data_IF_863012634002
#
_entry.id   IF_863012634002
#
_cell.length_a   1.000
_cell.length_b   1.000
_cell.length_c   1.000
_cell.angle_alpha   90.00
_cell.angle_beta   90.00
_cell.angle_gamma   90.00
#
_symmetry.space_group_name_H-M   'P 1'
#
loop_
_entity.id
_entity.type
_entity.pdbx_description
1 polymer ?
#
# COMPACT_ATOMS: atom_id res chain seq x y z
N UNK A 1 2.08 14.60 14.16
CA UNK A 1 1.49 13.48 14.12
C UNK A 1 2.17 12.66 14.38
N UNK A 2 2.21 12.35 15.21
CA UNK A 2 3.39 10.57 15.27
C UNK A 2 3.38 9.05 13.83
N UNK A 3 4.47 8.72 13.82
CA UNK A 3 4.32 7.55 12.67
C UNK A 3 3.09 6.76 12.66
N UNK A 4 3.65 5.87 14.13
CA UNK A 4 2.47 4.99 14.83
C UNK A 4 0.95 5.47 14.06
N UNK A 5 0.71 6.97 14.73
CA UNK A 5 -0.66 7.54 14.16
C UNK A 5 -1.13 7.73 12.87
N UNK A 6 0.16 8.16 12.22
CA UNK A 6 -0.27 7.58 11.01
C UNK A 6 -0.55 6.52 9.78
N UNK A 7 -0.06 5.54 10.22
CA UNK A 7 -0.16 4.03 10.34
C UNK A 7 -1.88 3.62 10.71
N UNK A 8 -2.00 3.82 11.48
CA UNK A 8 -3.54 3.54 12.24
C UNK A 8 -4.70 4.66 11.21
N UNK A 9 -4.42 5.87 10.96
CA UNK A 9 -4.92 6.56 9.98
C UNK A 9 -5.05 6.22 8.46
N UNK A 10 -3.61 5.89 8.13
CA UNK A 10 -3.91 5.27 6.58
C UNK A 10 -4.25 3.90 6.76
N UNK A 11 -4.88 2.85 7.57
CA UNK A 11 -5.76 2.04 7.20
C UNK A 11 -7.05 2.11 6.67
N UNK A 12 -7.55 3.91 6.60
CA UNK A 12 -8.35 3.76 6.07
C UNK A 12 -8.38 3.64 4.32
N UNK A 13 -7.51 3.05 3.74
CA UNK A 13 -7.09 2.20 2.94
C UNK A 13 -7.73 1.01 2.50
N UNK A 14 -8.72 0.48 3.71
CA UNK A 14 -9.32 -0.74 3.83
C UNK A 14 -10.49 -0.01 2.62
N UNK A 15 -11.03 0.95 2.92
CA UNK A 15 -12.43 1.69 2.36
C UNK A 15 -12.09 1.48 0.58
N UNK A 16 -10.89 2.15 0.58
CA UNK A 16 -10.56 2.61 -0.69
C UNK A 16 -10.26 1.34 -1.52
N UNK A 17 -9.68 0.16 -1.25
CA UNK A 17 -9.39 -1.01 -1.66
C UNK A 17 -10.40 -1.80 -1.94
N UNK A 18 -11.51 -2.06 -0.97
CA UNK A 18 -12.98 -2.50 -1.16
C UNK A 18 -13.67 -1.75 -2.52
N UNK A 19 -13.72 -0.46 -2.13
CA UNK A 19 -14.24 0.16 -3.09
C UNK A 19 -13.77 0.26 -4.76
N UNK A 20 -12.54 0.37 -5.06
CA UNK A 20 -12.42 0.13 -6.23
C UNK A 20 -11.95 -1.33 -6.94
N UNK A 21 -12.29 -2.38 -6.16
CA UNK A 21 -11.97 -3.86 -6.13
C UNK A 21 -10.64 -4.30 -6.57
N UNK A 22 -9.40 -3.43 -5.79
CA UNK A 22 -8.20 -3.42 -6.85
C UNK A 22 -7.19 -4.08 -5.72
N UNK A 23 -7.87 -4.73 -4.73
CA UNK A 23 -7.22 -5.74 -3.99
C UNK A 23 -6.09 -6.73 -4.97
N UNK A 24 -6.21 -7.45 -5.72
CA UNK A 24 -4.68 -8.26 -6.21
C UNK A 24 -4.02 -7.58 -6.65
N UNK A 25 -4.95 -5.76 -7.16
CA UNK A 25 -3.53 -5.26 -7.89
C UNK A 25 -2.18 -4.54 -6.67
N UNK A 26 -3.34 -3.85 -5.09
CA UNK A 26 -2.48 -3.91 -4.28
C UNK A 26 -1.59 -4.92 -3.62
N UNK A 27 -1.96 -6.29 -4.02
CA UNK A 27 -1.14 -7.21 -2.78
C UNK A 27 0.05 -7.20 -4.33
N UNK A 28 0.09 -7.37 -5.27
CA UNK A 28 0.90 -7.23 -6.38
C UNK A 28 1.92 -6.40 -6.69
N UNK A 29 1.28 -4.82 -6.82
CA UNK A 29 1.79 -3.68 -7.33
C UNK A 29 2.41 -3.32 -6.14
N UNK A 30 2.42 -3.54 -4.63
CA UNK A 30 2.68 -2.59 -3.12
C UNK A 30 4.08 -3.47 -3.28
N UNK A 31 3.78 -5.07 -2.71
CA UNK A 31 4.87 -6.03 -2.11
C UNK A 31 5.99 -6.12 -3.20
N UNK A 32 6.12 -6.17 -4.67
CA UNK A 32 7.44 -6.39 -5.11
C UNK A 32 8.54 -5.30 -5.35
N UNK A 33 9.64 -5.72 -5.02
CA UNK A 33 10.82 -4.76 -4.74
C UNK A 33 11.25 -4.24 -6.08
N UNK A 34 11.68 -2.95 -5.68
CA UNK A 34 12.10 -2.35 -6.78
C UNK A 34 12.43 -2.61 -8.32
N UNK A 35 13.56 -3.68 -7.99
CA UNK A 35 13.97 -4.54 -9.06
C UNK A 35 13.26 -5.26 -9.78
N UNK A 36 12.17 -5.85 -9.21
CA UNK A 36 10.67 -6.66 -9.73
C UNK A 36 10.17 -6.43 -10.98
N UNK A 37 10.22 -4.50 -10.17
CA UNK A 37 9.12 -3.19 -10.98
C UNK A 37 9.80 -3.43 -12.21
N UNK A 38 11.29 -3.10 -12.64
CA UNK A 38 12.00 -2.63 -14.03
C UNK A 38 11.28 -3.55 -14.85
N UNK A 39 11.34 -4.65 -14.95
CA UNK A 39 10.94 -5.81 -15.66
C UNK A 39 9.84 -5.77 -16.72
N UNK A 40 9.03 -5.44 -16.75
CA UNK A 40 7.61 -5.19 -17.59
C UNK A 40 7.24 -4.71 -18.13
N UNK A 41 6.47 -4.58 -19.55
CA UNK A 41 5.97 -3.34 -20.33
C UNK A 41 4.81 -2.45 -19.71
N UNK A 42 4.18 -3.50 -19.02
CA UNK A 42 3.09 -2.47 -18.18
C UNK A 42 2.95 -3.14 -17.02
N UNK A 43 3.91 -2.51 -15.97
CA UNK A 43 4.16 -3.21 -14.84
C UNK A 43 2.37 -2.70 -13.81
N UNK A 44 1.94 -4.00 -13.51
CA UNK A 44 0.68 -4.19 -12.74
C UNK A 44 1.39 -2.91 -11.15
N UNK A 45 2.45 -2.78 -10.91
CA UNK A 45 2.80 -1.86 -9.71
C UNK A 45 2.64 -0.25 -9.94
N UNK A 46 3.00 0.12 -11.60
CA UNK A 46 2.67 1.41 -11.87
C UNK A 46 1.23 1.23 -11.94
N UNK A 47 0.24 0.62 -12.14
CA UNK A 47 -1.09 1.16 -12.00
C UNK A 47 -1.70 1.55 -10.41
N UNK A 48 -0.66 0.23 -9.39
CA UNK A 48 -1.00 0.37 -7.88
C UNK A 48 -0.30 1.94 -7.82
N UNK A 49 0.70 2.10 -8.31
CA UNK A 49 1.22 3.38 -7.37
C UNK A 49 0.45 4.34 -8.25
N UNK A 50 -0.19 4.58 -9.83
CA UNK A 50 -0.54 6.14 -9.82
C UNK A 50 -2.19 5.47 -8.90
N UNK A 51 -2.81 4.69 -8.70
CA UNK A 51 -4.08 4.70 -7.81
C UNK A 51 -3.89 5.10 -5.99
N UNK A 52 -2.84 4.67 -5.57
CA UNK A 52 -2.36 5.28 -4.46
C UNK A 52 -1.96 6.30 -4.10
N UNK A 53 -1.05 7.26 -5.36
CA UNK A 53 -0.73 8.57 -4.94
C UNK A 53 -1.23 9.71 -5.05
N UNK A 54 -3.09 9.88 -5.30
CA UNK A 54 -3.65 11.25 -4.37
C UNK A 54 -3.82 10.83 -2.84
N UNK A 55 -4.11 8.90 -2.43
CA UNK A 55 -3.93 8.66 -1.29
C UNK A 55 -2.58 9.08 -0.13
N UNK A 56 -1.27 8.46 -0.45
CA UNK A 56 0.19 9.11 -0.04
C UNK A 56 0.06 10.61 0.22
N UNK A 57 -0.34 11.54 -0.40
CA UNK A 57 0.01 13.06 -0.69
C UNK A 57 -1.08 13.29 0.79
N UNK A 58 -1.94 12.23 1.08
CA UNK A 58 -2.95 13.01 2.64
C UNK A 58 -1.89 12.03 3.82
N UNK A 59 -0.61 11.42 3.75
CA UNK A 59 0.22 10.94 4.86
C UNK A 59 1.60 11.53 4.59
N UNK A 60 2.12 13.01 4.41
CA UNK A 60 3.30 12.87 4.09
C UNK A 60 4.42 12.22 5.20
N UNK A 61 3.87 12.34 6.09
CA UNK A 61 4.92 11.46 7.33
C UNK A 61 5.52 9.68 7.06
N UNK A 62 4.59 9.61 6.42
CA UNK A 62 5.06 8.20 6.07
C UNK A 62 5.85 7.90 4.41
N UNK A 63 6.74 7.15 4.41
CA UNK A 63 7.99 7.38 3.33
C UNK A 63 6.81 6.53 2.60
N UNK A 64 7.52 6.18 1.75
CA UNK A 64 6.85 5.69 0.55
C UNK A 64 7.29 4.12 0.81
N UNK A 65 8.41 3.95 1.13
CA UNK A 65 8.51 2.47 1.48
C UNK A 65 7.96 1.71 2.86
N UNK A 66 6.82 2.74 3.59
CA UNK A 66 6.03 2.27 4.20
C UNK A 66 4.93 2.50 3.89
N UNK A 67 4.35 3.62 3.14
CA UNK A 67 3.20 3.27 2.70
C UNK A 67 2.48 2.25 1.83
N UNK A 68 3.56 1.87 0.86
CA UNK A 68 3.07 1.03 -0.06
C UNK A 68 2.92 -0.84 0.44
N UNK A 69 3.94 -1.21 1.14
CA UNK A 69 3.80 -2.49 2.14
C UNK A 69 1.93 -2.28 2.84
N UNK A 70 1.85 -0.93 3.17
CA UNK A 70 0.69 -1.23 4.38
C UNK A 70 -0.16 -1.36 3.44
N UNK A 71 -0.59 -0.74 2.28
CA UNK A 71 -1.37 -0.55 1.30
C UNK A 71 -1.66 -2.42 0.83
N UNK A 72 -0.17 -3.14 0.76
CA UNK A 72 -0.60 -4.68 0.90
C UNK A 72 -0.97 -5.12 1.85
N UNK A 73 -0.94 -5.19 3.24
CA UNK A 73 -1.32 -5.75 4.62
C UNK A 73 -2.49 -5.32 4.77
N UNK A 74 -3.13 -4.24 4.32
CA UNK A 74 -4.73 -3.83 4.29
C UNK A 74 -5.33 -4.62 3.51
N UNK A 75 -5.24 -5.11 1.64
CA UNK A 75 -5.16 -5.84 0.68
C UNK A 75 -5.68 -6.99 1.45
N UNK A 76 -4.52 -7.95 2.02
CA UNK A 76 -4.84 -9.16 3.26
C UNK A 76 -5.97 -8.53 3.68
N UNK A 77 -5.88 -8.19 4.70
CA UNK A 77 -7.19 -8.02 5.75
C UNK A 77 -8.35 -7.31 4.76
N UNK A 78 -8.75 -7.20 3.82
CA UNK A 78 -9.97 -6.60 2.87
C UNK A 78 -10.53 -7.80 2.78
N UNK A 79 -9.36 -8.71 2.15
CA UNK A 79 -10.05 -10.30 1.53
C UNK A 79 -10.31 -11.46 2.60
N UNK A 80 -10.45 -10.62 4.05
CA UNK A 80 -10.27 -11.66 5.27
C UNK A 80 -9.26 -12.23 5.59
N UNK A 81 -7.95 -12.41 4.88
CA UNK A 81 -6.25 -12.69 5.43
C UNK A 81 -6.55 -12.95 6.79
N UNK A 82 -4.93 -12.69 7.09
CA UNK A 82 -4.97 -12.51 8.18
C UNK A 82 -4.42 -11.51 8.88
N UNK A 83 -4.72 -10.75 9.98
CA UNK A 83 -3.89 -9.26 10.04
C UNK A 83 -2.10 -9.49 10.15
N UNK A 84 -1.75 -9.15 9.88
CA UNK A 84 0.32 -9.11 8.96
C UNK A 84 0.48 -8.05 10.26
N UNK A 85 1.40 -8.07 10.59
CA UNK A 85 2.05 -7.17 12.07
C UNK A 85 2.64 -6.13 10.85
N UNK A 86 2.68 -4.97 11.44
CA UNK A 86 3.46 -4.02 10.16
C UNK A 86 4.09 -3.15 11.24
N UNK A 87 5.65 -2.79 10.62
CA UNK A 87 6.55 -2.09 11.58
C UNK A 87 6.68 -1.10 10.61
N UNK A 88 6.56 0.23 11.33
CA UNK A 88 7.06 1.50 9.95
C UNK A 88 8.69 1.99 10.44
N UNK A 89 9.31 2.63 9.55
CA UNK A 89 10.06 2.91 10.08
C UNK A 89 11.42 3.00 8.87
N UNK A 90 10.57 2.52 7.40
CA UNK A 90 11.69 2.32 6.62
C UNK A 90 11.75 3.80 5.69
N UNK A 91 13.05 3.51 5.11
CA UNK A 91 13.58 4.79 4.35
C UNK A 91 13.71 4.56 2.76
#
# INVERSE_FOLDING_TARGET
MDLWKAVEKAKKLRGFIAEKRCTPLMLYGTLLEPLTRAQTLVDPSDIAIRLLEPLKAEFPILSYADFYPLAGVVAVEVTGGPEVPFHPGRE
#
